data_IF_694274542518
#
_entry.id   IF_694274542518
#
_cell.length_a   1.000
_cell.length_b   1.000
_cell.length_c   1.000
_cell.angle_alpha   90.00
_cell.angle_beta   90.00
_cell.angle_gamma   90.00
#
_symmetry.space_group_name_H-M   'P 1'
#
loop_
_entity.id
_entity.type
_entity.pdbx_description
1 polymer ?
#
# COMPACT_ATOMS: atom_id res chain seq x y z
N UNK A 1 -16.09 -4.48 -22.57
CA UNK A 1 -16.00 -5.35 -21.32
C UNK A 1 -14.47 -5.51 -20.66
N UNK A 2 -14.75 -5.46 -19.47
CA UNK A 2 -13.25 -5.74 -18.75
C UNK A 2 -13.39 -6.79 -17.81
N UNK A 3 -12.74 -7.87 -17.32
CA UNK A 3 -13.05 -9.38 -16.86
C UNK A 3 -11.70 -10.16 -16.59
N UNK A 4 -11.17 -10.57 -15.51
CA UNK A 4 -10.34 -11.21 -14.99
C UNK A 4 -9.42 -12.30 -16.61
N UNK A 5 -8.18 -11.74 -16.77
CA UNK A 5 -7.51 -12.51 -18.04
C UNK A 5 -6.22 -13.08 -17.71
N UNK A 6 -5.64 -13.45 -18.23
CA UNK A 6 -3.86 -13.98 -18.18
C UNK A 6 -3.72 -14.00 -19.75
N UNK A 7 -2.68 -12.80 -19.37
CA UNK A 7 -2.26 -11.85 -18.92
C UNK A 7 -3.62 -11.05 -18.86
N UNK A 8 -3.11 -10.57 -17.07
CA UNK A 8 -4.29 -9.06 -16.62
C UNK A 8 -4.65 -8.02 -17.70
N UNK A 9 -6.39 -8.07 -18.22
CA UNK A 9 -6.48 -6.51 -18.81
C UNK A 9 -5.26 -5.44 -18.28
N UNK A 10 -5.42 -4.38 -18.87
CA UNK A 10 -4.28 -2.94 -18.54
C UNK A 10 -5.29 -1.80 -19.56
N UNK A 11 -5.30 -0.93 -18.40
CA UNK A 11 -5.67 0.30 -19.01
C UNK A 11 -6.14 1.33 -18.17
N UNK A 12 -6.65 2.45 -18.90
CA UNK A 12 -7.34 3.51 -17.70
C UNK A 12 -8.53 3.10 -17.78
N UNK A 13 -9.82 2.28 -18.55
CA UNK A 13 -10.69 1.95 -18.19
C UNK A 13 -11.40 1.09 -17.02
N UNK A 14 -10.02 0.09 -16.87
CA UNK A 14 -9.80 -0.76 -15.59
C UNK A 14 -9.57 0.42 -14.21
N UNK A 15 -8.57 1.30 -14.44
CA UNK A 15 -8.61 2.28 -13.18
C UNK A 15 -9.82 2.64 -13.37
N UNK A 16 -10.31 3.50 -14.13
CA UNK A 16 -11.50 4.05 -14.05
C UNK A 16 -12.52 3.47 -13.57
N UNK A 17 -13.18 1.83 -13.38
CA UNK A 17 -13.49 0.72 -12.63
C UNK A 17 -12.92 0.73 -11.11
N UNK A 18 -12.09 0.70 -11.20
CA UNK A 18 -11.31 0.47 -9.79
C UNK A 18 -11.76 1.63 -8.75
N UNK A 19 -11.51 3.04 -9.67
CA UNK A 19 -11.74 4.32 -8.79
C UNK A 19 -13.34 3.94 -7.94
N UNK A 20 -14.30 3.63 -9.37
CA UNK A 20 -15.88 3.71 -9.21
C UNK A 20 -16.23 2.78 -8.07
N UNK A 21 -15.48 1.54 -8.30
CA UNK A 21 -15.78 0.53 -7.21
C UNK A 21 -15.44 0.57 -6.10
N UNK A 22 -13.96 1.29 -5.84
CA UNK A 22 -14.03 2.21 -4.46
C UNK A 22 -14.66 3.30 -3.70
N UNK A 23 -14.98 4.10 -4.68
CA UNK A 23 -16.12 5.36 -4.14
C UNK A 23 -17.40 4.40 -3.60
N UNK A 24 -17.83 3.52 -4.33
CA UNK A 24 -19.00 2.93 -4.21
C UNK A 24 -18.93 2.15 -2.91
N UNK A 25 -17.57 1.81 -2.41
CA UNK A 25 -17.28 1.04 -0.82
C UNK A 25 -16.27 -0.48 -1.57
N UNK A 26 -16.64 -0.67 -2.25
CA UNK A 26 -16.27 -2.48 -2.75
C UNK A 26 -14.89 -2.16 -2.94
N UNK A 27 -14.38 -2.75 -2.19
CA UNK A 27 -12.62 -3.89 -2.08
C UNK A 27 -12.20 -4.39 -3.38
N UNK A 28 -11.75 -3.13 -4.06
CA UNK A 28 -11.29 -3.58 -5.46
C UNK A 28 -9.87 -3.80 -5.89
N UNK A 29 -8.77 -3.57 -4.19
CA UNK A 29 -7.43 -3.10 -4.23
C UNK A 29 -7.41 -1.82 -4.51
N UNK A 30 -6.27 -1.43 -4.93
CA UNK A 30 -5.60 -0.02 -5.66
C UNK A 30 -5.94 0.41 -6.92
N UNK A 31 -6.55 1.34 -7.23
CA UNK A 31 -6.88 1.95 -8.60
C UNK A 31 -5.17 2.17 -9.49
N UNK A 32 -4.89 1.16 -9.90
CA UNK A 32 -3.78 0.92 -10.75
C UNK A 32 -3.44 0.55 -12.65
N UNK A 33 -5.18 0.55 -12.66
CA UNK A 33 -5.40 -0.07 -13.94
C UNK A 33 -5.26 -1.09 -14.92
N UNK A 34 -4.98 -2.47 -13.37
CA UNK A 34 -4.84 -3.66 -13.44
C UNK A 34 -5.95 -4.49 -13.08
N UNK A 35 -6.71 -4.96 -14.39
CA UNK A 35 -7.56 -6.30 -13.77
C UNK A 35 -7.60 -7.53 -12.88
N UNK A 36 -6.89 -6.88 -11.60
CA UNK A 36 -6.38 -8.48 -10.90
C UNK A 36 -7.39 -9.42 -10.50
N UNK A 37 -7.14 -10.20 -9.75
CA UNK A 37 -8.18 -11.29 -8.88
C UNK A 37 -8.97 -9.97 -7.35
N UNK A 38 -8.91 -9.02 -7.17
CA UNK A 38 -9.24 -8.36 -6.14
C UNK A 38 -9.96 -7.33 -6.48
N UNK A 39 -9.83 -6.80 -8.14
CA UNK A 39 -10.76 -6.04 -9.23
C UNK A 39 -12.15 -7.35 -9.39
N UNK A 40 -11.95 -8.10 -10.14
CA UNK A 40 -13.05 -9.04 -10.14
C UNK A 40 -13.81 -9.89 -8.75
N UNK A 41 -13.41 -9.51 -7.43
CA UNK A 41 -13.98 -9.74 -6.49
C UNK A 41 -14.95 -8.67 -6.03
N UNK A 42 -14.12 -7.37 -6.05
CA UNK A 42 -14.38 -6.49 -5.95
C UNK A 42 -15.97 -5.56 -6.72
N UNK A 43 -15.88 -6.58 -7.93
CA UNK A 43 -16.51 -5.98 -9.16
C UNK A 43 -17.85 -6.87 -8.50
N UNK A 44 -17.67 -8.53 -8.35
CA UNK A 44 -18.81 -9.32 -8.01
C UNK A 44 -19.58 -9.27 -6.65
N UNK A 45 -18.74 -8.25 -5.99
CA UNK A 45 -19.72 -7.80 -4.53
C UNK A 45 -20.62 -6.84 -4.94
N UNK A 46 -20.36 -5.56 -6.15
CA UNK A 46 -20.77 -4.86 -6.60
C UNK A 46 -22.05 -5.71 -7.11
N UNK A 47 -22.10 -6.63 -7.88
CA UNK A 47 -22.81 -7.05 -8.61
C UNK A 47 -24.29 -7.64 -7.87
N UNK A 48 -23.42 -8.34 -7.22
CA UNK A 48 -24.49 -9.16 -5.82
C UNK A 48 -25.21 -7.94 -5.14
N UNK A 49 -24.60 -6.89 -4.73
CA UNK A 49 -25.05 -6.25 -3.80
C UNK A 49 -26.27 -5.51 -4.66
N UNK A 50 -26.32 -5.28 -6.12
CA UNK A 50 -26.91 -4.84 -6.95
C UNK A 50 -28.16 -5.53 -7.92
N UNK A 51 -28.02 -6.65 -7.38
CA UNK A 51 -28.46 -7.71 -7.87
C UNK A 51 -28.51 -7.82 -9.59
N UNK A 52 -27.28 -7.74 -9.90
CA UNK A 52 -27.06 -8.23 -11.05
C UNK A 52 -26.29 -9.65 -11.02
N UNK A 53 -26.49 -10.06 -12.18
CA UNK A 53 -25.75 -11.47 -12.84
C UNK A 53 -24.55 -11.00 -12.18
N UNK A 54 -23.78 -12.28 -11.07
CA UNK A 54 -22.34 -12.20 -10.83
C UNK A 54 -21.44 -13.17 -11.45
N UNK A 55 -21.50 -12.40 -12.55
CA UNK A 55 -20.29 -13.20 -13.89
C UNK A 55 -18.52 -12.50 -13.51
N UNK A 56 -18.47 -11.54 -12.52
CA UNK A 56 -17.15 -10.76 -12.73
C UNK A 56 -16.78 -9.98 -13.90
N UNK A 57 -17.45 -9.74 -14.54
CA UNK A 57 -17.75 -8.86 -15.66
C UNK A 57 -18.25 -7.70 -16.03
N UNK A 58 -17.46 -6.43 -16.20
CA UNK A 58 -17.90 -5.41 -16.15
C UNK A 58 -18.74 -4.91 -17.94
N UNK A 59 -19.42 -5.17 -17.89
CA UNK A 59 -20.19 -5.34 -18.95
C UNK A 59 -21.12 -3.97 -19.08
N UNK A 60 -21.86 -3.51 -20.31
CA UNK A 60 -22.71 -2.56 -20.46
C UNK A 60 -23.76 -2.51 -19.28
N UNK A 61 -24.65 -3.57 -18.18
CA UNK A 61 -25.45 -3.00 -17.66
C UNK A 61 -24.92 -3.08 -16.51
N UNK A 62 -23.78 -3.74 -15.62
CA UNK A 62 -22.77 -3.37 -14.78
C UNK A 62 -22.61 -1.65 -14.63
N UNK A 63 -21.90 -1.22 -15.95
CA UNK A 63 -21.44 0.22 -16.20
C UNK A 63 -22.49 1.13 -15.64
N UNK A 64 -24.06 0.65 -16.55
CA UNK A 64 -25.28 1.39 -16.00
C UNK A 64 -25.67 1.16 -14.89
N UNK A 65 -25.25 0.70 -14.01
CA UNK A 65 -25.73 0.49 -12.89
C UNK A 65 -24.71 1.47 -11.83
N UNK A 66 -23.51 1.11 -12.41
CA UNK A 66 -22.58 2.36 -11.53
C UNK A 66 -22.59 3.85 -11.92
N UNK A 67 -23.30 3.97 -12.89
CA UNK A 67 -23.71 5.56 -13.76
C UNK A 67 -24.79 5.96 -12.85
N UNK A 68 -25.42 4.87 -12.91
CA UNK A 68 -26.99 5.69 -11.56
C UNK A 68 -27.03 5.56 -10.78
N UNK A 69 -25.76 5.56 -10.03
CA UNK A 69 -25.49 5.83 -8.40
C UNK A 69 -24.28 6.92 -8.76
N UNK A 70 -23.28 6.68 -9.22
CA UNK A 70 -22.31 7.74 -9.70
C UNK A 70 -22.63 9.19 -9.78
N UNK A 71 -24.31 9.62 -10.05
CA UNK A 71 -24.76 10.42 -9.89
C UNK A 71 -24.85 11.01 -8.61
N UNK A 72 -24.74 10.90 -7.42
CA UNK A 72 -24.81 11.46 -6.47
C UNK A 72 -23.88 11.54 -4.91
N UNK A 73 -22.40 11.09 -6.03
CA UNK A 73 -21.30 10.83 -5.56
C UNK A 73 -20.48 12.37 -5.18
N UNK A 74 -20.01 13.07 -3.85
CA UNK A 74 -19.15 14.84 -4.05
C UNK A 74 -18.13 14.28 -3.90
N UNK A 75 -17.48 15.49 -4.43
CA UNK A 75 -15.97 15.48 -4.48
C UNK A 75 -14.81 14.74 -3.13
N UNK A 76 -15.43 13.76 -2.55
CA UNK A 76 -15.14 13.40 -1.50
C UNK A 76 -13.68 12.22 -1.46
N UNK A 77 -12.73 11.57 -0.64
CA UNK A 77 -11.62 10.68 -1.00
C UNK A 77 -12.42 9.49 -0.66
N UNK A 78 -11.96 8.50 -1.88
CA UNK A 78 -12.49 7.16 -2.04
C UNK A 78 -12.63 6.54 -1.14
N UNK A 79 -13.62 5.57 -0.89
CA UNK A 79 -13.47 5.11 0.71
C UNK A 79 -12.31 3.83 0.65
N UNK A 80 -11.73 3.72 -0.18
CA UNK A 80 -9.85 3.17 0.36
C UNK A 80 -9.31 3.80 0.93
N UNK A 81 -9.40 5.54 0.75
CA UNK A 81 -8.43 6.20 1.41
C UNK A 81 -9.10 6.13 2.75
N UNK A 82 -10.17 6.39 3.24
CA UNK A 82 -10.95 6.40 4.07
C UNK A 82 -10.85 5.14 5.15
N UNK A 83 -11.03 3.93 4.57
CA UNK A 83 -10.50 2.89 5.46
C UNK A 83 -8.93 2.57 5.51
N UNK A 84 -8.05 3.10 4.89
CA UNK A 84 -6.46 3.22 5.11
C UNK A 84 -6.46 4.36 6.41
N UNK A 85 -6.97 5.56 6.10
CA UNK A 85 -6.76 6.23 7.63
C UNK A 85 -7.47 6.12 8.60
N UNK A 86 -9.17 5.06 8.72
CA UNK A 86 -10.05 4.50 9.51
C UNK A 86 -9.32 3.59 10.29
N UNK A 87 -7.94 2.06 9.17
CA UNK A 87 -7.70 1.10 9.61
C UNK A 87 -6.55 1.92 10.96
N UNK A 88 -5.56 3.05 10.22
CA UNK A 88 -4.98 3.57 11.15
C UNK A 88 -5.03 4.19 12.13
N UNK A 89 -6.41 4.59 12.57
CA UNK A 89 -7.23 5.09 13.84
C UNK A 89 -7.44 3.30 14.38
N UNK A 90 -7.94 3.17 14.07
CA UNK A 90 -8.74 1.50 14.64
C UNK A 90 -7.54 1.03 15.37
N UNK A 91 -6.47 0.93 15.01
CA UNK A 91 -5.49 0.01 15.88
C UNK A 91 -5.24 0.37 17.27
N UNK A 92 -6.15 -0.82 17.61
CA UNK A 92 -6.25 -0.85 19.75
C UNK A 92 -4.86 -1.00 19.78
N UNK A 93 -4.42 -0.18 21.13
CA UNK A 93 -3.66 -0.38 22.28
C UNK A 93 -2.55 -1.70 21.67
N UNK A 94 -2.87 -2.34 21.22
CA UNK A 94 -2.48 -3.81 21.43
C UNK A 94 -0.87 -2.79 20.25
N UNK A 95 0.25 -4.05 20.47
CA UNK A 95 1.67 -3.24 19.93
C UNK A 95 1.39 -3.19 18.65
N UNK A 96 2.01 -2.39 17.61
CA UNK A 96 2.07 -2.18 16.30
C UNK A 96 2.67 -3.59 15.95
N UNK A 97 2.06 -3.96 14.65
CA UNK A 97 2.40 -5.33 13.86
C UNK A 97 3.32 -4.74 12.57
N UNK A 98 4.41 -5.14 11.99
CA UNK A 98 5.06 -4.32 10.69
C UNK A 98 5.67 -5.45 10.39
N UNK A 99 6.08 -5.21 8.69
CA UNK A 99 6.69 -6.14 7.86
C UNK A 99 7.85 -5.19 7.58
N UNK A 100 9.25 -5.70 7.91
CA UNK A 100 10.29 -4.96 7.17
C UNK A 100 10.72 -6.15 6.24
N UNK A 101 10.34 -5.16 4.67
CA UNK A 101 10.74 -5.49 3.49
C UNK A 101 12.28 -5.57 3.10
N UNK A 102 13.22 -6.70 3.21
CA UNK A 102 14.46 -6.31 2.56
C UNK A 102 14.47 -7.04 1.13
N UNK A 103 14.63 -6.31 -0.12
CA UNK A 103 15.43 -6.40 -1.09
C UNK A 103 17.09 -6.67 -1.00
N UNK A 104 17.12 -6.87 -2.18
CA UNK A 104 19.00 -7.46 -2.45
C UNK A 104 19.96 -6.57 -1.50
N UNK A 105 20.50 -6.94 -0.72
CA UNK A 105 21.83 -6.36 -0.15
C UNK A 105 21.06 -5.70 1.28
N UNK A 106 19.93 -6.01 1.41
CA UNK A 106 19.47 -5.12 2.90
C UNK A 106 18.77 -6.01 3.56
N UNK A 107 19.40 -7.20 3.88
CA UNK A 107 19.27 -7.78 5.11
C UNK A 107 19.82 -7.21 6.24
N UNK A 108 20.89 -6.40 6.19
CA UNK A 108 21.78 -6.26 7.95
C UNK A 108 20.50 -5.12 8.18
N UNK A 109 20.27 -4.17 7.01
CA UNK A 109 19.49 -2.63 7.99
C UNK A 109 18.17 -3.75 8.53
N UNK A 110 17.78 -4.65 7.67
CA UNK A 110 16.53 -5.01 7.60
C UNK A 110 16.51 -5.77 9.49
N UNK A 111 17.00 -6.28 9.33
CA UNK A 111 17.32 -7.44 11.05
C UNK A 111 17.96 -6.47 11.96
N UNK A 112 18.69 -5.04 11.90
CA UNK A 112 18.68 -4.19 12.65
C UNK A 112 17.79 -3.25 13.39
N UNK A 113 16.97 -3.20 11.87
CA UNK A 113 15.87 -1.88 12.24
C UNK A 113 14.69 -3.03 12.95
N UNK A 114 14.17 -4.24 12.88
CA UNK A 114 13.32 -5.19 12.93
C UNK A 114 14.01 -5.15 14.68
N UNK A 115 15.55 -5.76 15.18
CA UNK A 115 15.84 -5.10 16.36
C UNK A 115 14.94 -4.86 17.10
N UNK A 116 15.42 -3.17 16.93
CA UNK A 116 15.73 -2.19 17.46
C UNK A 116 13.76 -1.74 17.83
N UNK A 117 13.26 -2.19 16.73
CA UNK A 117 11.75 -2.19 16.89
C UNK A 117 10.89 -3.09 17.80
N UNK A 118 11.60 -4.25 18.04
CA UNK A 118 11.52 -5.42 18.88
C UNK A 118 11.58 -5.07 20.38
N UNK A 119 12.75 -4.32 20.39
CA UNK A 119 13.17 -3.86 21.57
C UNK A 119 12.33 -2.88 22.03
N UNK A 120 11.37 -2.20 21.07
CA UNK A 120 10.28 -1.54 21.67
C UNK A 120 9.03 -1.69 21.73
N UNK A 121 8.98 -2.99 21.55
CA UNK A 121 7.70 -4.00 22.34
C UNK A 121 6.88 -4.03 20.52
N UNK A 122 7.31 -3.70 19.93
CA UNK A 122 6.55 -4.08 18.63
C UNK A 122 6.52 -5.63 17.93
N UNK A 123 5.82 -5.99 17.14
CA UNK A 123 5.32 -7.38 16.50
C UNK A 123 6.50 -7.04 14.81
N UNK A 124 7.47 -7.60 14.70
CA UNK A 124 7.94 -7.41 13.73
C UNK A 124 8.51 -8.78 12.60
N UNK A 125 7.93 -8.93 11.63
CA UNK A 125 8.19 -9.96 10.26
C UNK A 125 9.36 -9.39 9.65
N UNK A 126 10.08 -10.13 9.27
CA UNK A 126 11.27 -9.48 8.55
C UNK A 126 10.70 -10.47 7.15
N UNK A 127 10.79 -10.11 6.06
CA UNK A 127 10.57 -10.66 4.58
C UNK A 127 11.89 -10.21 3.81
N UNK A 128 12.79 -11.26 3.11
CA UNK A 128 13.97 -11.42 2.84
C UNK A 128 13.46 -12.13 1.15
N UNK A 129 13.35 -11.13 -0.12
CA UNK A 129 13.35 -11.74 -1.16
C UNK A 129 13.23 -10.57 -2.46
N UNK A 130 13.49 -11.36 -3.50
CA UNK A 130 13.53 -10.10 -4.96
C UNK A 130 12.17 -10.05 -5.36
N UNK A 131 10.95 -10.87 -4.78
CA UNK A 131 10.33 -11.06 -5.84
C UNK A 131 8.79 -10.14 -4.43
N UNK A 132 8.35 -9.38 -5.46
CA UNK A 132 7.45 -7.87 -4.92
C UNK A 132 6.38 -8.38 -4.23
N UNK A 133 5.55 -9.41 -4.85
CA UNK A 133 4.47 -10.43 -4.45
C UNK A 133 4.81 -11.21 -3.26
N UNK A 134 5.58 -11.77 -3.23
CA UNK A 134 6.24 -12.60 -1.95
C UNK A 134 6.16 -11.27 -0.64
N UNK A 135 6.49 -10.07 -0.83
CA UNK A 135 6.51 -9.46 -0.03
C UNK A 135 5.11 -8.58 0.62
N UNK A 136 4.14 -8.45 -0.66
CA UNK A 136 2.66 -8.17 -0.21
C UNK A 136 1.65 -9.50 0.22
N UNK A 137 2.59 -10.31 -0.06
CA UNK A 137 1.72 -11.62 0.32
C UNK A 137 1.65 -11.97 2.04
N UNK A 138 3.33 -11.58 2.35
CA UNK A 138 3.70 -11.87 4.07
C UNK A 138 3.38 -10.64 4.71
N UNK A 139 2.74 -9.17 4.09
CA UNK A 139 2.80 -8.37 4.54
C UNK A 139 1.21 -8.40 4.93
N UNK A 140 0.25 -8.88 3.64
CA UNK A 140 -1.15 -9.66 3.97
C UNK A 140 -1.63 -10.29 5.12
N UNK A 141 -1.05 -11.35 4.67
CA UNK A 141 -1.06 -12.70 5.65
C UNK A 141 -0.57 -12.22 7.42
N UNK A 142 0.32 -11.81 7.66
CA UNK A 142 0.85 -11.41 8.82
C UNK A 142 0.04 -10.24 9.42
N UNK A 143 -1.12 -9.78 8.76
CA UNK A 143 -2.24 -8.83 9.13
C UNK A 143 -1.48 -7.41 9.59
N UNK A 144 -0.02 -7.09 8.73
CA UNK A 144 0.95 -6.09 9.49
C UNK A 144 -0.19 -4.54 9.14
N UNK A 145 0.23 -3.60 10.12
CA UNK A 145 -0.25 -2.17 10.69
C UNK A 145 0.53 -1.40 9.63
N UNK A 146 1.46 -1.63 9.00
CA UNK A 146 2.80 -0.77 8.30
C UNK A 146 3.80 -1.45 8.12
N UNK A 147 3.74 -1.76 6.11
CA UNK A 147 5.08 -2.31 5.40
C UNK A 147 5.91 -1.30 5.46
N UNK A 148 7.84 -1.30 5.71
CA UNK A 148 8.26 -0.63 5.17
C UNK A 148 9.61 -1.73 4.45
N UNK A 149 9.73 -1.17 2.98
CA UNK A 149 10.74 -1.88 2.01
C UNK A 149 11.79 -1.55 2.26
N UNK A 150 13.20 -1.83 2.29
CA UNK A 150 14.33 -1.73 2.17
C UNK A 150 14.88 -1.92 0.51
N UNK A 151 15.26 -0.74 -0.11
CA UNK A 151 15.99 -1.64 -1.36
C UNK A 151 17.36 -0.73 -1.76
N UNK A 152 18.22 -0.84 -2.54
CA UNK A 152 18.92 -0.27 -3.55
C UNK A 152 18.39 0.35 -4.32
N UNK A 153 19.03 1.46 -4.36
CA UNK A 153 18.65 2.94 -5.36
C UNK A 153 20.08 3.46 -5.99
N UNK A 154 19.75 4.06 -6.75
CA UNK A 154 20.85 4.72 -7.26
C UNK A 154 20.85 6.24 -6.71
N UNK A 155 19.84 6.91 -5.80
CA UNK A 155 19.68 8.04 -5.03
C UNK A 155 18.98 7.63 -3.60
N UNK A 156 19.09 8.41 -2.38
CA UNK A 156 18.16 8.27 -1.54
C UNK A 156 16.79 8.19 -1.82
N UNK A 157 15.72 7.95 -1.23
CA UNK A 157 14.61 7.67 -1.67
C UNK A 157 12.77 7.46 -0.67
N UNK A 158 12.22 8.39 -0.87
CA UNK A 158 11.26 7.21 0.16
C UNK A 158 10.00 7.59 -0.36
N UNK A 159 9.45 5.97 -1.19
CA UNK A 159 7.91 6.02 -1.96
C UNK A 159 6.73 5.63 -1.04
N UNK A 160 5.98 5.70 -2.12
CA UNK A 160 4.42 5.48 -1.41
C UNK A 160 3.85 5.66 -2.75
N UNK A 161 2.37 4.43 -2.58
CA UNK A 161 1.83 4.45 -3.61
C UNK A 161 0.97 5.77 -4.11
N UNK A 162 1.17 6.06 -5.34
CA UNK A 162 0.28 7.02 -6.31
C UNK A 162 0.24 6.64 -7.60
N UNK A 163 -1.27 7.46 -8.02
CA UNK A 163 -1.66 6.77 -9.34
C UNK A 163 -2.39 8.54 -9.49
N UNK A 164 -2.42 8.78 -10.54
CA UNK A 164 -3.20 9.95 -11.53
C UNK A 164 -4.91 10.25 -10.76
N UNK A 165 -5.53 9.23 -10.27
CA UNK A 165 -6.54 9.23 -9.66
C UNK A 165 -6.92 8.69 -8.15
N UNK A 166 -5.79 7.93 -7.32
CA UNK A 166 -5.45 7.63 -5.68
C UNK A 166 -4.01 7.91 -5.50
N UNK A 167 -3.86 8.47 -4.29
CA UNK A 167 -2.72 8.58 -3.15
C UNK A 167 -3.11 7.40 -1.92
N UNK A 168 -2.32 7.29 -1.48
CA UNK A 168 -2.14 7.07 0.25
C UNK A 168 -1.53 7.49 1.39
N UNK A 169 -2.50 8.56 2.10
CA UNK A 169 -2.51 9.13 2.85
C UNK A 169 -2.02 8.98 3.54
N UNK A 170 -1.92 8.10 3.97
CA UNK A 170 -1.02 7.16 5.30
C UNK A 170 0.26 6.61 4.97
N UNK A 171 0.34 6.34 3.83
CA UNK A 171 2.05 6.09 3.33
C UNK A 171 2.73 7.11 3.14
N UNK A 172 1.75 8.80 2.48
CA UNK A 172 3.04 9.79 1.85
C UNK A 172 3.05 10.22 3.75
N UNK A 173 2.68 10.34 4.37
CA UNK A 173 2.87 10.38 5.78
C UNK A 173 4.20 9.96 6.23
N UNK A 174 3.88 8.60 6.68
CA UNK A 174 5.55 7.27 6.85
C UNK A 174 6.67 8.30 5.60
N UNK A 175 6.07 8.32 4.22
CA UNK A 175 7.33 8.64 3.73
C UNK A 175 8.27 10.19 3.90
N UNK A 176 7.25 10.75 4.09
CA UNK A 176 7.80 12.25 4.64
C UNK A 176 8.28 12.12 5.62
N UNK A 177 8.10 11.02 6.99
CA UNK A 177 9.31 11.32 8.01
C UNK A 177 10.55 10.30 7.83
N UNK A 178 10.11 9.18 7.05
CA UNK A 178 11.77 8.91 6.55
C UNK A 178 12.00 9.12 5.61
N UNK A 179 11.84 10.38 5.23
CA UNK A 179 12.53 11.05 4.18
C UNK A 179 13.73 11.68 4.58
N UNK A 180 13.02 12.57 5.51
CA UNK A 180 13.69 13.65 6.73
C UNK A 180 14.99 13.05 6.92
N UNK A 181 15.02 11.66 7.71
CA UNK A 181 16.49 11.15 7.86
C UNK A 181 16.96 10.43 7.01
N UNK A 182 16.80 10.29 5.66
CA UNK A 182 18.01 9.99 4.67
C UNK A 182 18.84 11.38 3.82
N UNK A 183 19.65 10.67 3.77
CA UNK A 183 20.68 11.61 3.35
C UNK A 183 20.12 12.37 2.06
N UNK A 184 20.50 14.44 2.31
CA UNK A 184 19.92 14.54 1.30
C UNK A 184 18.23 15.12 1.38
N UNK A 185 18.06 14.45 2.61
CA UNK A 185 16.32 14.77 2.77
C UNK A 185 15.37 15.04 1.67
N UNK A 186 15.47 13.38 0.42
CA UNK A 186 14.39 14.13 -0.61
C UNK A 186 13.15 13.89 -0.19
N UNK A 187 12.54 15.06 -1.10
CA UNK A 187 11.04 14.44 -1.30
C UNK A 187 10.35 13.35 -1.07
N UNK A 188 9.19 12.64 -0.75
CA UNK A 188 8.42 11.27 -0.77
C UNK A 188 8.12 11.55 -2.06
N UNK A 189 8.43 10.28 -2.56
CA UNK A 189 8.02 10.06 -4.24
C UNK A 189 6.81 9.28 -4.39
N UNK A 190 5.54 9.90 -5.10
CA UNK A 190 4.44 8.99 -5.58
C UNK A 190 4.84 8.18 -6.68
N UNK A 191 4.62 6.72 -6.73
CA UNK A 191 5.25 5.70 -7.25
C UNK A 191 3.97 4.77 -7.65
N UNK A 192 4.04 4.14 -8.64
CA UNK A 192 3.49 3.11 -9.11
C UNK A 192 4.22 1.96 -9.18
N UNK A 193 4.34 1.17 -7.55
CA UNK A 193 5.65 0.44 -7.59
C UNK A 193 4.32 -1.25 -6.87
N UNK A 194 4.96 -2.40 -7.74
CA UNK A 194 3.90 -3.59 -7.45
C UNK A 194 3.94 -4.02 -5.89
N UNK A 195 5.10 -3.82 -5.16
CA UNK A 195 4.36 -4.02 -3.64
C UNK A 195 3.74 -3.11 -2.95
N UNK A 196 3.86 -1.96 -3.27
CA UNK A 196 3.13 -0.64 -2.51
C UNK A 196 1.69 -0.98 -3.03
N UNK A 197 1.41 -1.40 -4.35
CA UNK A 197 -0.16 -1.62 -5.03
C UNK A 197 -1.00 -2.52 -4.40
N UNK A 198 -0.44 -3.54 -3.96
CA UNK A 198 -0.64 -5.07 -3.55
C UNK A 198 -0.89 -4.94 -1.81
N UNK A 199 0.13 -4.43 -1.39
CA UNK A 199 0.22 -4.71 0.12
C UNK A 199 -1.50 -3.76 0.78
N UNK A 200 -2.07 -4.21 1.80
CA UNK A 200 -3.32 -3.32 1.94
C UNK A 200 -3.12 -2.75 3.17
N UNK A 201 -2.50 -2.66 4.07
CA UNK A 201 -2.11 -1.29 4.84
C UNK A 201 -1.13 -0.19 4.56
N UNK A 202 -0.80 0.65 4.97
CA UNK A 202 -0.07 1.90 4.55
C UNK A 202 1.59 1.22 4.46
N UNK A 203 2.31 1.76 2.92
CA UNK A 203 3.34 0.77 2.87
C UNK A 203 4.11 1.73 1.77
N UNK A 204 5.51 2.24 2.37
CA UNK A 204 6.67 2.72 1.80
C UNK A 204 7.46 1.50 1.59
N UNK A 205 8.77 2.39 0.32
CA UNK A 205 9.92 1.93 -0.02
C UNK A 205 10.49 3.12 0.45
N UNK A 206 12.01 2.21 1.08
CA UNK A 206 13.28 3.39 1.43
C UNK A 206 14.28 2.60 0.79
N UNK A 207 15.00 3.56 -0.94
CA UNK A 207 16.06 3.60 -1.15
C UNK A 207 17.26 3.92 -0.97
N UNK A 208 18.15 3.33 -0.52
CA UNK A 208 19.17 3.55 -0.32
C UNK A 208 20.52 3.41 -1.17
N UNK A 209 21.17 4.48 -1.50
CA UNK A 209 22.54 4.94 -2.40
C UNK A 209 23.82 4.20 -1.65
N UNK A 210 24.55 3.45 -2.83
CA UNK A 210 25.78 3.14 -2.00
C UNK A 210 26.74 4.44 -1.75
N UNK A 211 28.01 3.94 -0.82
CA UNK A 211 27.91 3.22 0.34
C UNK A 211 26.31 3.31 1.51
N UNK A 212 26.84 2.24 1.67
CA UNK A 212 25.55 1.69 2.80
C UNK A 212 26.35 2.54 3.55
N UNK A 213 26.39 3.37 4.55
CA UNK A 213 27.13 3.97 6.24
C UNK A 213 27.05 3.19 6.63
N UNK A 214 26.74 3.63 7.69
CA UNK A 214 26.50 3.27 9.42
C UNK A 214 25.13 2.59 9.34
N UNK A 215 24.91 1.36 8.94
CA UNK A 215 23.72 0.66 8.93
C UNK A 215 22.85 0.58 10.37
N UNK A 216 23.92 0.53 11.68
CA UNK A 216 22.93 0.31 12.75
C UNK A 216 22.04 1.70 13.30
N UNK A 217 22.81 3.03 13.15
CA UNK A 217 22.48 4.48 13.36
C UNK A 217 21.54 3.95 12.27
N UNK A 218 21.83 4.14 11.26
CA UNK A 218 20.34 4.28 9.73
C UNK A 218 19.37 3.12 10.85
N UNK A 219 19.59 2.14 10.96
CA UNK A 219 18.23 1.30 11.32
C UNK A 219 17.28 1.58 12.89
N UNK A 220 18.08 2.33 13.47
CA UNK A 220 17.80 2.87 15.21
C UNK A 220 17.05 4.68 14.67
N UNK A 221 17.59 5.16 13.79
CA UNK A 221 16.74 6.40 13.32
C UNK A 221 15.29 5.81 12.64
N UNK A 222 15.55 4.88 11.58
CA UNK A 222 14.23 4.74 11.05
C UNK A 222 13.29 3.91 11.85
N UNK A 223 13.62 3.34 12.65
CA UNK A 223 12.94 2.65 14.28
C UNK A 223 12.19 3.25 14.82
N UNK A 224 12.99 4.79 15.10
CA UNK A 224 12.01 5.84 15.88
C UNK A 224 11.34 6.49 15.19
N UNK A 225 11.77 6.57 13.84
CA UNK A 225 10.82 7.49 12.46
C UNK A 225 9.11 6.83 12.73
N UNK A 226 9.45 5.61 12.52
CA UNK A 226 8.11 4.64 12.59
C UNK A 226 7.31 4.60 13.88
N UNK A 227 7.93 4.45 14.97
CA UNK A 227 7.48 4.80 16.49
C UNK A 227 6.39 6.29 16.76
N UNK A 228 7.62 6.95 16.04
CA UNK A 228 7.07 8.70 15.91
C UNK A 228 5.52 9.04 15.03
N UNK A 229 5.67 8.15 14.04
CA UNK A 229 4.92 8.29 13.18
C UNK A 229 3.53 6.98 13.70
N UNK A 230 3.60 6.29 14.27
CA UNK A 230 3.03 5.50 14.98
C UNK A 230 2.17 6.39 16.21
N UNK A 231 2.86 7.22 17.25
CA UNK A 231 2.42 7.68 17.90
C UNK A 231 1.39 8.98 18.02
N UNK A 232 2.10 9.72 16.56
CA UNK A 232 1.21 10.82 16.14
C UNK A 232 -0.22 10.24 15.63
N UNK A 233 -0.20 8.70 14.88
CA UNK A 233 -1.50 8.33 14.25
C UNK A 233 -2.78 7.89 15.36
N UNK A 234 -2.50 7.60 17.07
CA UNK A 234 -2.97 7.16 17.31
C UNK A 234 -3.21 7.97 18.67
#
# INVERSE_FOLDING_TARGET
MLYLTSPHLRGDDVEQLQVRLARLGFNCGKADGIFGPLTAQGLSEFQQNYGLEIDGICGPLTLKAMERIGGQSGDGPGVFAVREDELSRTINEESLSMVVGAFAGMHPLAMNMARSLRKRGYRVLIVESNDHHRHALAANSFKADLYVGLEESADPSASFYRTENFSSPAGERVATLLAEHLPSSPPPRGVRHPVLRETRMPAVLVGFAPPLGDLVHSAETLAATVETWWSESH
#
